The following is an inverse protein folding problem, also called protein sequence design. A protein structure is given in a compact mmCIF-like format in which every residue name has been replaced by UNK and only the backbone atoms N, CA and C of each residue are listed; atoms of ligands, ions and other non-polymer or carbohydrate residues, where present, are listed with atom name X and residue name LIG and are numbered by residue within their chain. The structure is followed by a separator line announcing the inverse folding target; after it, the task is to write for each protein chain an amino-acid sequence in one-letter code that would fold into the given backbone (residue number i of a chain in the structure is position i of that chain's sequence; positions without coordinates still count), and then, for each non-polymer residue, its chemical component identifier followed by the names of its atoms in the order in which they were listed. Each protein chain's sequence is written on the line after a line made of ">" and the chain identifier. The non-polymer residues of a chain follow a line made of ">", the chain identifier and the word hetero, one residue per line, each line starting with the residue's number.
data_IF_468589483979
#
_entry.id   IF_468589483979
#
_cell.length_a   1.000
_cell.length_b   1.000
_cell.length_c   1.000
_cell.angle_alpha   90.00
_cell.angle_beta   90.00
_cell.angle_gamma   90.00
#
_symmetry.space_group_name_H-M   'P 1'
#
loop_
_entity.id
_entity.type
_entity.pdbx_description
1 polymer ?
#
# COMPACT_ATOMS: atom_id res chain seq x y z
N UNK A 1 5.31 -5.25 2.77
CA UNK A 1 6.91 -5.19 2.42
C UNK A 1 7.55 -4.85 1.15
N UNK A 2 7.06 -3.24 0.97
CA UNK A 2 7.84 -2.69 -0.70
C UNK A 2 9.33 -3.16 -0.61
N UNK A 3 9.40 -3.33 -2.02
CA UNK A 3 10.79 -3.31 -2.41
C UNK A 3 11.59 -1.86 -2.96
N UNK A 4 12.33 -0.86 -2.73
CA UNK A 4 13.25 0.10 -2.76
C UNK A 4 12.21 0.43 -4.48
N UNK A 5 12.65 -0.87 -5.47
CA UNK A 5 11.82 -0.21 -6.95
C UNK A 5 10.11 -0.34 -6.85
N UNK A 6 9.63 -0.59 -6.16
CA UNK A 6 8.30 -0.70 -6.29
C UNK A 6 7.85 0.99 -5.70
N UNK A 7 9.05 1.78 -4.47
CA UNK A 7 8.85 3.01 -4.47
C UNK A 7 9.14 3.55 -5.12
N UNK A 8 10.10 3.28 -5.87
CA UNK A 8 10.31 4.14 -7.03
C UNK A 8 9.57 4.51 -8.00
N UNK A 9 8.22 3.29 -8.53
CA UNK A 9 7.03 3.65 -9.07
C UNK A 9 5.81 4.33 -8.79
N UNK A 10 5.81 4.18 -7.72
CA UNK A 10 4.46 5.01 -6.88
C UNK A 10 5.46 6.66 -7.79
N UNK A 11 6.62 7.16 -7.54
CA UNK A 11 6.86 8.61 -7.12
C UNK A 11 7.40 8.27 -8.87
N UNK A 12 7.34 7.69 -9.36
CA UNK A 12 7.09 8.06 -10.99
C UNK A 12 5.47 7.85 -11.40
N UNK A 13 4.77 7.35 -11.21
CA UNK A 13 3.35 7.48 -11.11
C UNK A 13 3.00 9.25 -11.12
N UNK A 14 3.40 9.57 -9.80
CA UNK A 14 3.31 10.76 -9.61
C UNK A 14 3.70 12.07 -10.13
N UNK A 15 4.88 11.66 -10.82
CA UNK A 15 5.42 12.55 -11.45
C UNK A 15 4.70 12.64 -13.19
N UNK A 16 3.94 11.52 -13.19
CA UNK A 16 3.62 11.57 -14.77
C UNK A 16 2.15 12.28 -14.82
N UNK A 17 1.64 12.26 -13.33
CA UNK A 17 0.75 13.31 -13.19
C UNK A 17 0.77 14.95 -12.87
N UNK A 18 1.96 15.17 -12.22
CA UNK A 18 2.47 16.34 -11.68
C UNK A 18 3.09 16.92 -13.23
N UNK A 19 3.58 16.48 -13.97
CA UNK A 19 4.34 16.85 -15.19
C UNK A 19 5.90 16.98 -14.82
N UNK A 20 6.58 17.88 -15.97
CA UNK A 20 8.07 17.72 -15.57
C UNK A 20 8.74 18.69 -14.14
N UNK A 21 9.08 18.34 -13.55
CA UNK A 21 9.91 19.44 -12.36
C UNK A 21 10.51 18.21 -11.21
N UNK A 22 11.12 18.74 -10.11
CA UNK A 22 10.88 17.89 -8.95
C UNK A 22 10.01 18.41 -8.19
N UNK A 23 9.34 17.39 -7.97
CA UNK A 23 8.07 17.30 -6.49
C UNK A 23 8.16 16.71 -5.14
N UNK A 24 8.12 17.24 -4.41
CA UNK A 24 8.64 16.60 -2.68
C UNK A 24 7.39 15.75 -2.57
N UNK A 25 8.30 14.27 -2.78
CA UNK A 25 7.42 13.52 -2.37
C UNK A 25 7.53 12.81 -0.85
N UNK A 26 6.55 12.46 -0.56
CA UNK A 26 6.80 11.69 0.71
C UNK A 26 5.89 10.52 0.84
N UNK A 27 6.26 9.85 1.74
CA UNK A 27 5.33 8.78 2.40
C UNK A 27 3.92 8.93 3.68
N UNK A 28 3.04 8.40 3.11
CA UNK A 28 1.84 8.76 3.71
C UNK A 28 1.69 9.27 5.95
N UNK A 29 3.09 7.88 6.14
CA UNK A 29 3.05 7.99 7.35
C UNK A 29 3.96 9.25 7.72
N UNK A 30 4.91 9.56 6.74
CA UNK A 30 6.13 10.65 7.12
C UNK A 30 5.15 11.99 6.79
N UNK A 31 4.05 12.41 6.44
CA UNK A 31 3.04 13.43 6.25
C UNK A 31 3.20 14.58 7.65
N UNK A 32 3.55 15.40 7.74
CA UNK A 32 3.82 16.43 9.00
C UNK A 32 2.73 17.65 8.44
N UNK A 33 1.89 17.96 9.18
CA UNK A 33 0.67 18.90 9.78
C UNK A 33 1.17 20.33 9.32
N UNK A 34 0.70 21.11 8.29
CA UNK A 34 0.94 22.44 8.00
C UNK A 34 2.05 22.23 7.60
N UNK A 35 2.89 21.21 6.84
CA UNK A 35 3.83 21.37 6.05
C UNK A 35 3.06 20.43 4.62
N UNK A 36 3.08 21.65 3.40
CA UNK A 36 2.67 21.12 2.06
C UNK A 36 3.85 20.63 1.15
N UNK A 37 3.12 19.54 0.41
CA UNK A 37 3.91 18.62 -0.44
C UNK A 37 3.04 18.42 -1.92
N UNK A 38 3.65 18.06 -2.49
CA UNK A 38 3.73 17.93 -4.08
C UNK A 38 2.74 16.44 -4.30
N UNK A 39 3.80 15.66 -3.85
CA UNK A 39 2.51 14.02 -3.94
C UNK A 39 2.92 13.36 -2.48
N UNK A 40 2.13 12.69 -2.15
CA UNK A 40 1.92 11.56 -0.79
C UNK A 40 1.55 10.43 -1.75
N UNK A 41 2.76 9.61 -1.36
CA UNK A 41 2.43 8.18 -1.15
C UNK A 41 2.29 6.72 -0.07
N UNK A 42 1.23 5.81 -1.01
CA UNK A 42 0.84 4.71 0.25
C UNK A 42 1.31 3.28 -0.36
N UNK A 43 2.60 2.77 0.08
CA UNK A 43 2.48 0.97 0.17
C UNK A 43 1.19 0.28 -0.08
N UNK A 44 1.45 -0.65 -0.47
CA UNK A 44 0.22 -1.70 -0.64
C UNK A 44 -0.39 -3.05 0.26
N UNK A 45 0.31 -2.94 1.75
CA UNK A 45 0.24 -3.10 3.03
C UNK A 45 -0.21 -1.99 3.51
N UNK A 46 -0.03 -0.29 3.35
CA UNK A 46 -0.33 0.15 4.65
C UNK A 46 -1.74 0.82 4.57
N UNK A 47 -2.74 1.08 3.74
CA UNK A 47 -4.05 1.24 3.17
C UNK A 47 -5.18 0.40 4.33
N UNK A 48 -4.82 -1.14 3.50
CA UNK A 48 -5.51 -2.16 3.89
C UNK A 48 -5.36 -2.39 5.70
N UNK A 49 -4.24 -1.75 6.03
CA UNK A 49 -3.74 -1.91 7.85
C UNK A 49 -4.50 -0.72 8.40
N UNK A 50 -4.46 0.31 7.69
CA UNK A 50 -5.34 1.59 8.30
C UNK A 50 -6.35 1.55 8.56
N UNK A 51 -7.38 0.55 7.24
CA UNK A 51 -8.49 0.44 7.29
C UNK A 51 -8.95 -0.63 8.56
N UNK A 52 -8.16 -1.61 8.58
CA UNK A 52 -8.29 -2.68 9.97
C UNK A 52 -8.21 -1.96 11.71
N UNK A 53 -6.95 -1.31 11.11
CA UNK A 53 -7.54 0.20 12.57
C UNK A 53 -7.75 1.38 12.60
N UNK A 54 -9.28 1.05 11.83
CA UNK A 54 -10.17 1.72 12.05
C UNK A 54 -9.56 3.77 11.53
N UNK A 55 -8.53 3.91 10.69
CA UNK A 55 -8.10 4.84 10.91
C UNK A 55 -7.84 5.56 9.60
N UNK A 56 -8.49 4.62 8.19
CA UNK A 56 -8.33 5.37 7.16
C UNK A 56 -8.65 6.62 6.21
N UNK A 57 -10.20 7.00 7.35
CA UNK A 57 -10.48 8.06 6.53
C UNK A 57 -9.73 9.15 7.68
N UNK A 58 -9.41 9.37 8.78
CA UNK A 58 -8.33 10.16 9.41
C UNK A 58 -7.29 10.44 8.34
N UNK A 59 -6.22 9.37 8.33
CA UNK A 59 -5.05 9.49 7.64
C UNK A 59 -5.38 10.17 6.15
N UNK A 60 -6.73 9.85 5.68
CA UNK A 60 -6.97 10.08 4.46
C UNK A 60 -7.34 11.91 3.83
N UNK A 61 -7.54 11.90 5.33
CA UNK A 61 -8.07 13.52 5.04
C UNK A 61 -7.00 14.41 5.64
N UNK A 62 -5.98 13.76 6.60
CA UNK A 62 -4.54 14.38 6.87
C UNK A 62 -3.63 14.40 5.45
N UNK A 63 -3.64 13.57 4.57
CA UNK A 63 -2.99 13.12 3.27
C UNK A 63 -3.18 14.83 2.39
N UNK A 64 -4.59 14.65 2.46
CA UNK A 64 -5.44 15.81 1.90
C UNK A 64 -4.84 17.12 2.00
N UNK A 65 -5.17 17.05 3.34
CA UNK A 65 -4.59 18.86 3.77
C UNK A 65 -3.05 19.17 4.06
N UNK A 66 -2.17 17.95 3.84
CA UNK A 66 -0.57 18.41 3.41
C UNK A 66 -0.39 18.22 2.32
N UNK A 67 -1.56 17.98 0.65
CA UNK A 67 -1.05 18.45 -0.35
C UNK A 67 -1.71 19.35 -0.28
N UNK A 68 -0.47 20.63 -1.75
CA UNK A 68 -0.85 21.65 -1.91
C UNK A 68 -2.00 21.50 -3.09
N UNK A 69 -2.64 22.60 -3.42
CA UNK A 69 -3.88 22.45 -4.29
C UNK A 69 -3.06 22.06 -5.61
N UNK A 70 -3.81 20.67 -6.37
CA UNK A 70 -3.45 19.74 -7.38
C UNK A 70 -2.27 19.16 -7.14
N UNK A 71 -1.85 18.75 -5.38
CA UNK A 71 -0.80 17.35 -5.33
C UNK A 71 -1.75 16.28 -5.63
N UNK A 72 -1.12 15.88 -5.59
CA UNK A 72 -1.44 13.95 -5.79
C UNK A 72 -0.89 13.03 -4.96
N UNK A 73 -2.02 12.62 -3.98
CA UNK A 73 -2.11 11.01 -3.62
C UNK A 73 -1.91 9.66 -4.67
N UNK A 74 -0.91 9.42 -4.36
CA UNK A 74 -0.55 7.76 -5.14
C UNK A 74 -0.24 6.42 -4.47
N UNK A 75 -1.39 5.74 -4.56
CA UNK A 75 -1.47 4.48 -3.22
C UNK A 75 -1.68 3.03 -3.95
N UNK A 76 -0.27 2.10 -3.74
CA UNK A 76 -0.94 0.41 -4.22
C UNK A 76 -1.90 0.53 -3.11
N UNK A 77 -3.15 -0.68 -3.69
CA UNK A 77 -4.14 -1.31 -2.98
C UNK A 77 -4.21 -2.43 -3.22
N UNK A 78 -3.93 -3.98 -2.74
CA UNK A 78 -4.27 -4.96 -2.82
C UNK A 78 -5.88 -5.21 -3.40
N UNK A 79 -6.42 -5.79 -4.48
CA UNK A 79 -7.63 -6.23 -4.85
C UNK A 79 -8.06 -7.70 -4.20
N UNK A 80 -7.95 -7.69 -3.25
CA UNK A 80 -8.31 -9.21 -2.59
C UNK A 80 -9.35 -9.92 -2.55
N UNK A 81 -10.30 -9.53 -2.76
CA UNK A 81 -12.06 -9.66 -3.16
C UNK A 81 -12.22 -11.39 -3.66
N UNK A 82 -11.65 -11.80 -4.98
CA UNK A 82 -11.64 -13.02 -5.07
C UNK A 82 -10.96 -13.99 -3.99
N UNK A 83 -9.81 -13.65 -3.68
CA UNK A 83 -8.88 -14.35 -2.87
C UNK A 83 -9.37 -14.24 -1.44
N UNK A 84 -9.95 -13.24 -0.99
CA UNK A 84 -11.33 -13.77 0.67
C UNK A 84 -12.51 -14.56 0.10
N UNK A 85 -12.45 -15.00 -0.91
CA UNK A 85 -13.48 -16.05 -0.73
C UNK A 85 -12.79 -17.41 -0.68
N UNK A 86 -11.61 -17.26 -1.48
CA UNK A 86 -10.80 -18.42 -1.36
C UNK A 86 -9.93 -18.52 -0.18
N UNK A 87 -9.84 -18.05 0.59
CA UNK A 87 -9.22 -17.81 1.83
C UNK A 87 -7.57 -18.39 2.15
N UNK A 88 -6.73 -17.99 1.17
CA UNK A 88 -5.47 -18.96 1.41
C UNK A 88 -4.79 -18.72 1.96
N UNK A 89 -4.60 -19.88 2.80
CA UNK A 89 -3.66 -19.70 4.40
C UNK A 89 -2.21 -19.09 3.73
N UNK A 90 -1.40 -19.51 3.11
CA UNK A 90 -0.09 -18.96 2.17
C UNK A 90 0.18 -19.21 1.03
N UNK A 91 0.67 -18.04 0.54
CA UNK A 91 1.46 -18.02 -1.48
C UNK A 91 2.18 -18.84 -0.81
N UNK A 92 3.02 -19.72 -2.45
CA UNK A 92 4.32 -19.73 -2.79
C UNK A 92 5.86 -18.85 -1.57
N UNK A 93 6.64 -19.32 -0.94
CA UNK A 93 7.87 -18.51 -0.49
C UNK A 93 8.51 -17.63 -1.34
N UNK A 94 9.17 -16.94 -1.24
CA UNK A 94 9.94 -15.80 -2.18
C UNK A 94 11.32 -16.16 -1.39
N UNK A 95 12.03 -16.43 -2.79
CA UNK A 95 13.11 -16.65 -2.39
C UNK A 95 14.49 -15.82 -3.19
N UNK A 96 14.82 -15.19 -2.85
CA UNK A 96 15.98 -14.03 -2.98
C UNK A 96 17.46 -14.16 -2.18
N UNK A 97 18.42 -15.16 -3.43
CA UNK A 97 19.36 -15.59 -3.08
C UNK A 97 19.82 -16.49 -1.50
N UNK A 98 20.33 -16.01 -0.94
CA UNK A 98 20.40 -16.47 0.71
C UNK A 98 19.40 -15.62 1.48
N UNK A 99 18.41 -15.15 1.03
CA UNK A 99 16.84 -14.73 1.60
C UNK A 99 15.86 -15.70 1.45
N UNK A 100 15.04 -16.37 2.73
CA UNK A 100 13.73 -16.74 1.93
C UNK A 100 12.64 -16.10 2.83
N UNK A 101 11.19 -15.28 2.65
CA UNK A 101 10.19 -14.82 2.90
C UNK A 101 9.11 -15.49 2.65
N UNK A 102 8.81 -16.44 4.13
CA UNK A 102 7.20 -16.74 3.89
C UNK A 102 6.29 -16.50 4.53
N UNK A 103 4.71 -16.05 4.39
CA UNK A 103 3.89 -15.16 4.63
C UNK A 103 2.69 -16.36 4.65
N UNK A 104 2.29 -16.43 5.97
CA UNK A 104 0.97 -16.84 6.70
C UNK A 104 0.17 -16.28 6.89
N UNK A 105 -1.38 -16.64 6.02
CA UNK A 105 -2.57 -15.38 6.14
C UNK A 105 -3.90 -16.40 7.10
N UNK A 106 -4.02 -15.62 7.98
CA UNK A 106 -4.89 -15.66 9.13
C UNK A 106 -6.23 -15.07 8.57
N UNK A 107 -7.21 -16.16 7.85
CA UNK A 107 -8.62 -15.02 7.37
C UNK A 107 -9.52 -15.10 8.46
N UNK A 108 -10.44 -14.03 8.61
CA UNK A 108 -11.57 -14.17 9.33
C UNK A 108 -12.89 -14.48 8.74
N UNK A 109 -13.78 -15.00 9.46
CA UNK A 109 -14.84 -15.95 8.61
C UNK A 109 -15.71 -15.20 7.57
N UNK A 110 -15.49 -14.06 7.51
CA UNK A 110 -16.32 -13.29 6.88
C UNK A 110 -15.37 -13.07 4.99
N UNK A 111 -13.83 -13.24 5.29
CA UNK A 111 -12.88 -13.22 4.21
C UNK A 111 -12.76 -11.42 4.02
N UNK A 112 -13.45 -11.03 4.70
CA UNK A 112 -13.34 -9.37 4.90
C UNK A 112 -11.55 -8.62 5.66
N UNK A 113 -11.37 -9.27 6.37
CA UNK A 113 -10.14 -9.41 7.32
C UNK A 113 -8.87 -10.34 6.93
N UNK A 114 -7.82 -10.05 7.55
CA UNK A 114 -6.72 -11.04 7.74
C UNK A 114 -5.48 -11.00 8.32
N UNK A 115 -5.32 -11.55 9.16
CA UNK A 115 -3.74 -11.48 10.14
C UNK A 115 -2.76 -12.33 8.66
N UNK A 116 -1.64 -11.10 8.62
CA UNK A 116 -0.10 -11.42 7.97
C UNK A 116 0.42 -12.05 9.02
N UNK A 117 1.45 -12.78 8.87
CA UNK A 117 2.37 -12.99 9.43
C UNK A 117 3.58 -13.29 8.29
N UNK A 118 4.94 -12.29 8.66
CA UNK A 118 5.89 -12.74 7.63
C UNK A 118 6.89 -13.10 8.66
N UNK A 119 7.74 -14.37 8.23
CA UNK A 119 8.89 -14.56 8.80
C UNK A 119 9.78 -14.51 7.54
N UNK A 120 11.08 -13.75 7.77
CA UNK A 120 12.36 -13.76 7.40
C UNK A 120 13.36 -14.97 7.43
N UNK A 121 14.05 -15.58 6.29
CA UNK A 121 14.67 -16.53 6.88
C UNK A 121 16.11 -16.03 5.87
N UNK A 122 17.33 -16.02 6.95
CA UNK A 122 18.49 -16.10 5.93
C UNK A 122 19.53 -17.13 6.26
N UNK A 123 20.17 -17.17 5.15
CA UNK A 123 21.04 -18.75 5.18
C UNK A 123 22.28 -18.19 5.69
N UNK A 124 22.53 -18.69 7.19
CA UNK A 124 23.61 -18.48 8.26
C UNK A 124 25.09 -19.64 7.75
N UNK A 125 26.08 -19.39 8.07
CA UNK A 125 26.84 -20.96 7.95
C UNK A 125 26.40 -22.29 8.33
N UNK A 126 25.32 -22.27 9.21
CA UNK A 126 25.23 -23.98 9.67
C UNK A 126 24.09 -24.22 9.36
N UNK A 127 23.19 -23.15 8.27
CA UNK A 127 21.42 -23.72 7.91
C UNK A 127 20.85 -22.45 7.95
N UNK A 128 19.59 -22.61 7.61
CA UNK A 128 18.61 -21.26 7.72
C UNK A 128 17.85 -21.02 9.26
N UNK A 129 18.38 -19.38 9.21
CA UNK A 129 17.93 -19.42 10.35
C UNK A 129 17.12 -17.92 10.37
N UNK A 130 16.08 -17.93 11.51
CA UNK A 130 14.94 -16.63 11.76
C UNK A 130 15.60 -15.44 11.62
N UNK A 131 15.14 -14.57 10.56
CA UNK A 131 16.26 -13.44 10.94
C UNK A 131 15.18 -12.44 11.24
N UNK A 132 14.11 -12.25 10.78
CA UNK A 132 12.59 -11.39 11.20
C UNK A 132 11.28 -12.28 10.92
N UNK A 133 10.56 -11.14 12.12
CA UNK A 133 8.93 -11.76 12.39
C UNK A 133 8.40 -10.62 12.23
N UNK A 134 7.13 -10.49 11.32
CA UNK A 134 6.01 -9.34 11.52
C UNK A 134 5.08 -9.87 11.27
N UNK A 135 3.97 -9.07 12.06
CA UNK A 135 2.58 -9.81 12.68
C UNK A 135 1.95 -8.31 12.30
N UNK A 136 1.07 -8.77 11.36
CA UNK A 136 -0.19 -7.18 11.00
C UNK A 136 -1.46 -7.68 10.51
N UNK A 137 -2.49 -7.03 10.73
CA UNK A 137 -3.42 -6.80 10.06
C UNK A 137 -4.20 -6.31 9.54
N UNK A 138 -5.03 -6.45 8.44
CA UNK A 138 -5.88 -5.81 7.19
C UNK A 138 -6.91 -6.33 6.91
N UNK A 139 -7.60 -4.87 6.28
CA UNK A 139 -9.30 -5.38 5.71
C UNK A 139 -9.09 -5.22 4.22
N UNK A 140 -9.73 -6.43 3.82
CA UNK A 140 -9.68 -5.93 2.15
C UNK A 140 -10.96 -4.86 2.09
N UNK A 141 -10.09 -4.54 0.89
CA UNK A 141 -10.83 -2.51 0.25
C UNK A 141 -10.76 -3.55 -0.78
N UNK A 142 -12.37 -2.84 -1.19
CA UNK A 142 -13.14 -3.28 -2.67
C UNK A 142 -12.57 -1.81 -3.18
N UNK A 143 -12.71 -2.02 -4.83
CA UNK A 143 -12.84 -0.69 -5.08
C UNK A 143 -13.58 0.50 -5.10
N UNK A 144 -15.06 0.23 -5.15
CA UNK A 144 -16.09 0.76 -4.85
C UNK A 144 -15.54 1.69 -3.02
N UNK A 145 -15.05 0.82 -2.25
CA UNK A 145 -14.95 1.40 -0.65
C UNK A 145 -13.74 2.46 -0.95
N UNK A 146 -12.71 2.25 -1.64
CA UNK A 146 -11.38 3.10 -2.59
C UNK A 146 -11.99 4.66 -2.82
N UNK A 147 -12.80 4.18 -3.69
CA UNK A 147 -13.44 5.71 -4.65
C UNK A 147 -14.37 6.42 -3.84
N UNK A 148 -15.33 5.51 -2.22
CA UNK A 148 -16.02 6.24 -1.76
C UNK A 148 -14.86 6.98 -0.26
N UNK A 149 -13.82 6.33 0.20
CA UNK A 149 -12.55 6.95 1.00
C UNK A 149 -12.35 7.67 0.58
N UNK A 150 -12.00 7.81 -0.44
CA UNK A 150 -10.95 8.97 -1.54
C UNK A 150 -11.67 10.35 -1.53
N UNK A 151 -13.58 10.24 -2.39
CA UNK A 151 -13.98 11.08 -2.09
C UNK A 151 -14.36 11.82 -0.77
N UNK A 152 -14.86 10.78 0.47
CA UNK A 152 -15.28 11.22 1.30
C UNK A 152 -13.91 12.41 2.17
N UNK A 153 -12.74 12.08 1.78
CA UNK A 153 -11.88 12.63 1.99
C UNK A 153 -11.58 14.22 1.75
N UNK A 154 -12.41 14.21 0.16
CA UNK A 154 -12.44 15.15 -0.66
C UNK A 154 -11.50 15.61 -1.80
N UNK A 155 -10.72 14.48 -1.85
CA UNK A 155 -9.94 13.90 -3.10
C UNK A 155 -10.77 13.86 -4.67
N UNK A 156 -9.86 14.48 -5.27
CA UNK A 156 -10.83 14.76 -7.24
C UNK A 156 -10.63 13.81 -8.12
N UNK A 157 -10.64 13.82 -9.16
CA UNK A 157 -9.50 13.23 -10.08
C UNK A 157 -9.84 11.84 -9.74
N UNK A 158 -10.40 10.41 -9.05
CA UNK A 158 -9.67 9.51 -8.04
C UNK A 158 -9.73 8.69 -9.51
N UNK A 159 -8.96 8.10 -9.42
CA UNK A 159 -8.19 6.79 -11.06
C UNK A 159 -7.49 5.91 -10.30
N UNK A 160 -8.07 4.58 -10.97
CA UNK A 160 -7.39 3.46 -10.40
C UNK A 160 -6.84 2.60 -11.88
N UNK A 161 -5.36 3.07 -11.76
CA UNK A 161 -4.58 2.47 -12.61
C UNK A 161 -4.34 0.72 -12.31
N UNK A 162 -4.61 -0.06 -13.35
CA UNK A 162 -4.11 -1.32 -13.19
C UNK A 162 -2.44 -1.27 -13.08
N UNK A 163 -1.94 -2.46 -12.85
CA UNK A 163 -0.49 -3.16 -12.73
C UNK A 163 0.06 -2.34 -13.78
N UNK A 164 -0.12 -3.43 -15.23
CA UNK A 164 0.29 -2.98 -16.55
C UNK A 164 0.19 -1.35 -16.98
N UNK A 165 -0.19 -0.26 -16.41
CA UNK A 165 -0.32 0.81 -16.38
C UNK A 165 0.38 1.42 -15.81
N UNK A 166 0.46 1.11 -14.75
CA UNK A 166 1.10 1.96 -13.09
C UNK A 166 2.82 1.02 -13.57
N UNK A 167 3.00 0.21 -13.90
CA UNK A 167 4.08 -0.91 -13.79
C UNK A 167 4.28 -0.99 -12.18
N UNK A 168 3.51 -1.09 -11.10
CA UNK A 168 3.45 -1.61 -9.90
C UNK A 168 2.64 -2.92 -9.87
N UNK A 169 3.08 -3.65 -8.92
CA UNK A 169 2.77 -5.50 -8.84
C UNK A 169 1.35 -5.26 -8.28
N UNK A 170 0.30 -4.41 -8.07
CA UNK A 170 -0.94 -4.66 -7.76
C UNK A 170 -1.69 -3.24 -7.90
N UNK A 171 -2.92 -2.96 -8.49
CA UNK A 171 -3.53 -1.98 -8.67
C UNK A 171 -3.08 -0.68 -8.01
N UNK A 172 -3.03 0.53 -8.47
CA UNK A 172 -2.75 1.76 -8.20
C UNK A 172 -3.65 2.98 -8.66
N UNK A 173 -3.80 3.51 -6.86
CA UNK A 173 -4.97 4.89 -6.87
C UNK A 173 -4.72 5.99 -6.71
N UNK A 174 -4.71 7.33 -7.66
CA UNK A 174 -4.54 8.00 -8.03
C UNK A 174 -5.65 9.08 -7.63
N UNK A 175 -5.33 10.10 -6.90
CA UNK A 175 -6.56 11.07 -6.61
C UNK A 175 -5.58 12.41 -6.30
N UNK A 176 -6.62 13.49 -6.69
CA UNK A 176 -5.81 15.02 -6.66
C UNK A 176 -6.80 15.64 -5.86
N UNK A 177 -5.80 16.16 -4.84
CA UNK A 177 -6.35 17.49 -3.88
C UNK A 177 -7.18 18.40 -4.71
#
# INVERSE_FOLDING_TARGET
>A
MCTVNDVDVLTSVAGAVLGPGSHAVVDLLDVVPGVQVDAVRAADDLLPRLAHEESLANILMLARASLRPGGVLVAAVPELDRLGALRPTAPPPKVNGDRVTVQLWDWAPDGLSYGLEVVTLLRGAAGWEISATASTRHRVLSAAEMEEALGAAGFVSVQRLAPGESGYRVPVWVAVA
#
